data_IF_919136939948
#
_entry.id   IF_919136939948
#
_cell.length_a   1.000
_cell.length_b   1.000
_cell.length_c   1.000
_cell.angle_alpha   90.00
_cell.angle_beta   90.00
_cell.angle_gamma   90.00
#
_symmetry.space_group_name_H-M   'P 1'
#
loop_
_entity.id
_entity.type
_entity.pdbx_description
1 polymer ?
#
# COMPACT_ATOMS: atom_id res chain seq x y z
N UNK A 1 23.04 -19.23 -5.15
CA UNK A 1 21.29 -19.14 -4.44
C UNK A 1 20.81 -19.76 -3.36
N UNK A 2 20.62 -18.99 -2.65
CA UNK A 2 20.43 -19.52 -1.50
C UNK A 2 19.14 -20.29 -1.63
N UNK A 3 19.26 -21.66 -0.84
CA UNK A 3 17.79 -22.43 -0.90
C UNK A 3 16.86 -21.84 -0.04
N UNK A 4 15.66 -21.18 -0.31
CA UNK A 4 14.49 -21.16 0.37
C UNK A 4 13.73 -22.08 0.86
N UNK A 5 13.73 -22.56 2.30
CA UNK A 5 13.18 -23.82 2.84
C UNK A 5 11.72 -23.09 2.77
N UNK A 6 11.52 -24.51 1.81
CA UNK A 6 9.72 -24.13 1.95
C UNK A 6 9.21 -24.49 3.13
N UNK A 7 7.93 -23.88 3.47
CA UNK A 7 7.59 -23.67 4.59
C UNK A 7 6.44 -24.86 4.75
N UNK A 8 6.70 -26.22 4.94
CA UNK A 8 5.83 -27.50 4.43
C UNK A 8 4.91 -27.31 5.64
N UNK A 9 4.70 -26.64 7.03
CA UNK A 9 3.65 -26.38 7.63
C UNK A 9 3.81 -25.39 8.74
N UNK A 10 2.71 -24.35 8.22
CA UNK A 10 2.60 -23.32 9.26
C UNK A 10 1.36 -23.77 10.37
N UNK A 11 2.14 -24.11 11.88
CA UNK A 11 1.46 -24.14 13.01
C UNK A 11 1.22 -22.66 13.50
N UNK A 12 0.46 -21.62 13.39
CA UNK A 12 0.48 -20.63 13.90
C UNK A 12 -0.97 -20.20 14.77
N UNK A 13 -1.17 -19.39 15.83
CA UNK A 13 -2.18 -19.24 16.43
C UNK A 13 -2.46 -18.00 16.12
N UNK A 14 -3.20 -17.09 15.80
CA UNK A 14 -3.73 -15.78 15.63
C UNK A 14 -4.50 -15.35 17.02
N UNK A 15 -4.06 -14.36 17.73
CA UNK A 15 -4.89 -13.51 18.19
C UNK A 15 -5.26 -12.27 17.84
N UNK A 16 -6.46 -11.45 17.73
CA UNK A 16 -6.68 -10.39 17.39
C UNK A 16 -6.81 -8.98 18.42
N UNK A 17 -5.52 -8.41 18.32
CA UNK A 17 -5.28 -7.27 18.79
C UNK A 17 -5.88 -6.23 19.01
N UNK A 18 -7.05 -6.34 18.19
CA UNK A 18 -7.60 -5.04 17.76
C UNK A 18 -7.59 -4.09 16.38
N UNK A 19 -7.97 -2.99 16.20
CA UNK A 19 -7.96 -2.10 15.00
C UNK A 19 -6.56 -1.15 15.51
N UNK A 20 -5.81 -1.41 14.34
CA UNK A 20 -4.66 -0.46 14.04
C UNK A 20 -4.93 0.83 13.53
N UNK A 21 -5.44 0.68 12.32
CA UNK A 21 -6.07 1.89 11.49
C UNK A 21 -7.65 2.40 11.82
N UNK A 22 -8.27 3.53 11.94
CA UNK A 22 -9.34 3.97 11.90
C UNK A 22 -9.44 4.94 11.31
N UNK A 23 -10.07 5.81 10.12
CA UNK A 23 -10.48 7.50 9.97
C UNK A 23 -9.96 8.10 10.86
N UNK A 24 -9.39 9.33 10.68
CA UNK A 24 -9.20 10.37 11.63
C UNK A 24 -9.77 11.66 11.71
N UNK A 25 -10.39 11.70 10.85
CA UNK A 25 -11.45 13.08 10.33
C UNK A 25 -10.79 13.94 8.62
N UNK A 26 -9.69 12.76 8.49
CA UNK A 26 -9.18 13.50 7.07
C UNK A 26 -10.37 12.98 6.25
N UNK A 27 -10.42 13.97 5.28
CA UNK A 27 -11.66 13.88 3.59
C UNK A 27 -10.83 12.93 3.27
N UNK A 28 -9.60 12.51 3.09
CA UNK A 28 -9.20 11.14 2.09
C UNK A 28 -8.92 10.18 2.21
N UNK A 29 -9.96 9.82 3.84
CA UNK A 29 -9.81 8.60 4.19
C UNK A 29 -11.42 8.69 5.00
N UNK A 30 -12.27 9.86 4.35
CA UNK A 30 -13.47 9.20 5.02
C UNK A 30 -14.41 8.60 4.90
N UNK A 31 -14.40 7.84 4.10
CA UNK A 31 -15.10 6.43 3.39
C UNK A 31 -14.12 5.33 3.82
N UNK A 32 -13.17 5.37 4.24
CA UNK A 32 -12.25 3.89 4.56
C UNK A 32 -10.92 4.56 4.98
N UNK A 33 -9.96 3.66 5.65
CA UNK A 33 -8.53 3.05 5.33
C UNK A 33 -8.43 1.93 5.63
N UNK A 34 -7.84 0.76 4.30
CA UNK A 34 -8.31 -0.25 4.48
C UNK A 34 -7.09 -1.40 3.29
N UNK A 35 -7.55 -2.54 3.26
CA UNK A 35 -6.53 -2.96 2.41
C UNK A 35 -4.93 -2.64 2.56
N UNK A 36 -4.52 -2.56 3.05
CA UNK A 36 -2.84 -2.48 3.41
C UNK A 36 -2.05 -3.10 2.55
N UNK A 37 -1.08 -2.71 2.25
CA UNK A 37 0.32 -3.61 1.87
C UNK A 37 1.46 -3.08 3.00
N UNK A 38 1.88 -4.55 3.51
CA UNK A 38 3.59 -3.66 4.27
C UNK A 38 4.45 -3.75 3.45
N UNK A 39 5.49 -3.39 4.14
CA UNK A 39 6.52 -3.85 4.09
C UNK A 39 7.90 -3.04 5.18
N UNK A 40 8.99 -3.41 5.39
CA UNK A 40 10.09 -2.68 5.97
C UNK A 40 10.86 -1.96 4.89
N UNK A 41 11.41 -1.22 6.01
CA UNK A 41 11.93 0.07 4.93
C UNK A 41 14.00 -0.61 5.00
N UNK A 42 14.42 0.10 4.74
CA UNK A 42 16.01 -0.45 4.40
C UNK A 42 16.53 -0.43 6.17
N UNK A 43 16.00 0.38 6.89
CA UNK A 43 16.50 -0.01 8.67
C UNK A 43 15.39 -0.44 9.42
N UNK A 44 14.70 -1.39 8.29
CA UNK A 44 13.66 -2.55 9.54
C UNK A 44 12.35 -1.68 9.81
N UNK A 45 12.17 -0.90 9.60
CA UNK A 45 10.61 -0.21 10.30
C UNK A 45 9.70 -0.47 9.55
N UNK A 46 8.96 -0.43 10.49
CA UNK A 46 7.44 -1.28 9.36
C UNK A 46 6.58 -0.17 9.08
N UNK A 47 6.72 0.05 7.82
CA UNK A 47 5.87 1.14 6.90
C UNK A 47 4.35 0.02 6.24
N UNK A 48 3.62 0.69 6.45
CA UNK A 48 2.37 0.23 6.31
C UNK A 48 1.21 1.20 4.66
N UNK A 49 0.93 0.41 3.78
CA UNK A 49 0.67 1.39 2.98
C UNK A 49 -1.13 1.03 2.65
N UNK A 50 -2.25 1.57 3.23
CA UNK A 50 -3.77 1.28 3.11
C UNK A 50 -4.03 2.06 1.96
N UNK A 51 -4.59 1.55 1.51
CA UNK A 51 -5.73 2.48 0.42
C UNK A 51 -6.56 3.45 1.38
N UNK A 52 -6.29 4.76 0.75
CA UNK A 52 -7.17 5.63 2.17
C UNK A 52 -8.71 6.16 1.46
N UNK A 53 -9.74 6.01 0.98
CA UNK A 53 -10.84 6.31 0.15
C UNK A 53 -11.21 7.28 0.72
N UNK A 54 -10.99 8.63 -0.28
CA UNK A 54 -12.44 9.40 0.00
C UNK A 54 -13.75 9.54 -0.56
N UNK A 55 -14.29 10.49 -0.26
CA UNK A 55 -16.07 10.62 -1.03
C UNK A 55 -15.66 10.71 -2.27
N UNK A 56 -16.77 10.05 -2.31
CA UNK A 56 -16.64 9.80 -4.32
C UNK A 56 -16.39 8.68 -4.62
N UNK A 57 -15.41 7.55 -3.34
CA UNK A 57 -14.82 6.50 -3.94
C UNK A 57 -13.17 6.84 -4.60
N UNK A 58 -12.77 8.08 -4.39
CA UNK A 58 -12.03 8.26 -4.50
C UNK A 58 -10.49 7.86 -3.92
N UNK A 59 -9.52 6.84 -4.43
CA UNK A 59 -8.75 5.93 -3.85
C UNK A 59 -7.24 6.19 -4.06
N UNK A 60 -6.39 6.47 -2.71
CA UNK A 60 -4.90 7.06 -2.80
C UNK A 60 -4.28 5.63 -2.25
N UNK A 61 -2.77 5.50 -2.32
CA UNK A 61 -2.08 4.59 -1.14
C UNK A 61 -1.80 5.85 -0.54
N UNK A 62 -2.45 5.28 1.05
CA UNK A 62 -1.47 6.36 1.72
C UNK A 62 -0.06 5.60 2.49
N UNK A 63 0.32 6.08 3.29
CA UNK A 63 2.13 6.10 3.55
C UNK A 63 1.81 6.45 5.48
N UNK A 64 2.30 5.02 6.22
CA UNK A 64 2.20 5.21 7.66
C UNK A 64 3.24 4.38 8.33
N UNK A 65 3.94 4.88 9.33
CA UNK A 65 5.12 4.32 9.67
C UNK A 65 4.67 3.84 11.38
N UNK A 66 5.02 2.53 11.32
CA UNK A 66 4.15 2.04 12.83
C UNK A 66 5.30 2.25 13.75
N UNK A 67 5.03 2.63 15.36
CA UNK A 67 5.67 2.52 16.03
C UNK A 67 5.47 1.66 17.03
N UNK A 68 5.40 0.32 17.31
CA UNK A 68 5.15 -0.99 17.66
C UNK A 68 5.96 -0.82 19.34
N UNK A 69 5.54 -1.05 20.20
CA UNK A 69 6.29 -1.45 21.85
C UNK A 69 5.02 -2.97 22.13
N UNK A 70 5.66 -3.31 23.11
CA UNK A 70 5.00 -4.68 23.51
C UNK A 70 3.67 -3.61 24.62
N UNK A 71 3.17 -2.34 24.25
CA UNK A 71 2.30 -2.02 25.15
C UNK A 71 1.45 -0.93 24.25
N UNK A 72 1.89 -0.43 23.10
CA UNK A 72 1.33 0.57 22.36
C UNK A 72 1.36 0.07 20.96
N UNK A 73 0.96 0.92 19.80
CA UNK A 73 1.31 0.89 18.89
C UNK A 73 0.80 1.79 17.75
N UNK A 74 1.81 2.72 17.33
CA UNK A 74 1.39 4.41 17.27
C UNK A 74 1.33 4.54 15.25
N UNK A 75 0.38 4.79 14.98
CA UNK A 75 0.24 4.96 13.14
C UNK A 75 0.77 6.41 13.01
N UNK A 76 1.81 6.51 12.78
CA UNK A 76 2.30 8.26 11.99
C UNK A 76 2.12 8.31 10.52
N UNK A 77 1.28 8.70 10.13
CA UNK A 77 0.58 9.28 9.02
C UNK A 77 1.81 10.29 8.07
N UNK A 78 2.79 9.77 6.93
CA UNK A 78 3.80 10.06 6.64
C UNK A 78 3.33 10.88 5.30
N UNK A 79 1.82 11.01 4.46
CA UNK A 79 1.08 10.81 3.48
C UNK A 79 0.63 10.20 2.75
N UNK A 80 1.27 10.57 1.05
CA UNK A 80 0.53 9.06 0.40
C UNK A 80 1.30 8.80 -0.61
N UNK A 81 1.93 7.61 -1.02
CA UNK A 81 2.69 6.91 -1.73
C UNK A 81 2.63 7.22 -3.11
N UNK A 82 0.96 7.11 -3.04
CA UNK A 82 -0.11 7.47 -4.57
C UNK A 82 -0.59 7.89 -4.46
N UNK A 83 -1.03 9.07 -5.22
CA UNK A 83 -1.95 10.00 -5.55
C UNK A 83 -2.42 9.45 -7.25
N UNK A 84 -3.84 9.52 -7.13
CA UNK A 84 -4.15 9.25 -8.77
C UNK A 84 -3.94 10.63 -9.37
N UNK A 85 -2.16 10.20 -10.53
CA UNK A 85 -2.24 11.18 -11.43
C UNK A 85 -1.72 10.92 -12.64
N UNK A 86 -1.78 9.88 -13.02
CA UNK A 86 -1.72 8.87 -14.02
C UNK A 86 -3.01 8.57 -15.08
N UNK A 87 -2.80 9.10 -16.37
CA UNK A 87 -4.30 8.97 -17.09
C UNK A 87 -5.17 8.06 -16.92
N UNK A 88 -4.49 6.83 -16.65
CA UNK A 88 -4.86 5.43 -16.20
C UNK A 88 -5.79 5.01 -14.70
N UNK A 89 -5.28 6.26 -13.73
CA UNK A 89 -5.93 6.18 -12.44
C UNK A 89 -7.03 7.13 -12.61
N UNK A 90 -7.39 8.21 -13.41
CA UNK A 90 -8.25 9.52 -13.52
C UNK A 90 -9.83 9.25 -14.17
N UNK A 91 -10.59 9.55 -14.05
CA UNK A 91 -12.00 9.86 -14.25
C UNK A 91 -12.75 10.96 -13.95
N UNK A 92 -12.92 11.31 -15.72
CA UNK A 92 -14.05 12.71 -14.95
C UNK A 92 -15.41 12.61 -14.29
N UNK A 93 -15.82 11.40 -13.49
CA UNK A 93 -16.74 11.09 -12.63
C UNK A 93 -15.85 10.64 -11.36
N UNK A 94 -16.89 10.86 -10.27
CA UNK A 94 -16.08 10.03 -9.25
C UNK A 94 -16.06 8.32 -9.18
N UNK A 95 -15.39 7.42 -8.29
CA UNK A 95 -14.80 6.33 -8.51
C UNK A 95 -13.69 6.18 -9.65
N UNK A 96 -12.22 6.39 -8.80
CA UNK A 96 -10.92 6.11 -9.22
C UNK A 96 -9.81 6.15 -8.22
N UNK A 97 -9.15 5.71 -9.57
CA UNK A 97 -8.16 6.37 -8.08
C UNK A 97 -7.26 4.81 -8.25
N UNK A 98 -6.04 4.88 -6.94
CA UNK A 98 -5.11 3.66 -6.90
C UNK A 98 -5.17 3.01 -5.51
N UNK A 99 -5.79 1.98 -6.13
CA UNK A 99 -6.17 0.89 -4.88
C UNK A 99 -5.24 -0.32 -4.67
N UNK A 100 -6.01 -0.87 -3.14
CA UNK A 100 -5.29 -2.13 -2.81
C UNK A 100 -4.01 -2.81 -3.60
N UNK A 101 -3.09 -1.87 -3.07
CA UNK A 101 -1.49 -2.21 -2.83
C UNK A 101 -1.11 -2.97 -2.38
N UNK A 102 0.16 -3.69 -3.22
CA UNK A 102 1.03 -4.80 -2.33
C UNK A 102 2.54 -4.49 -2.90
N UNK A 103 2.93 -5.00 -1.79
CA UNK A 103 4.57 -3.83 -1.52
C UNK A 103 5.43 -5.46 -1.66
N UNK A 104 6.75 -5.66 -2.26
CA UNK A 104 7.31 -6.60 -2.01
C UNK A 104 8.69 -5.73 -2.37
N UNK A 105 10.12 -6.20 -1.56
CA UNK A 105 11.30 -5.72 -1.54
C UNK A 105 11.63 -7.17 -2.44
N UNK A 106 12.56 -6.47 -3.71
CA UNK A 106 12.87 -7.65 -4.97
C UNK A 106 14.73 -7.46 -4.78
N UNK A 107 14.92 -8.88 -4.28
CA UNK A 107 16.68 -8.18 -3.93
C UNK A 107 17.42 -8.03 -5.24
N UNK A 108 17.17 -8.75 -6.59
CA UNK A 108 17.99 -8.89 -7.83
C UNK A 108 17.76 -7.05 -8.59
N UNK A 109 16.44 -6.50 -8.08
CA UNK A 109 16.53 -5.16 -8.52
C UNK A 109 16.96 -4.07 -7.75
N UNK A 110 17.17 -4.57 -6.39
CA UNK A 110 17.70 -4.04 -4.84
C UNK A 110 16.18 -2.54 -4.62
N UNK A 111 15.39 -2.92 -4.87
CA UNK A 111 14.09 -2.43 -4.70
C UNK A 111 12.91 -2.52 -4.32
N UNK A 112 11.33 -1.55 -3.66
CA UNK A 112 10.36 -2.14 -3.72
C UNK A 112 9.74 -2.26 -4.42
N UNK A 113 8.95 -3.26 -5.05
CA UNK A 113 7.99 -3.36 -6.10
C UNK A 113 6.57 -3.15 -5.03
N UNK A 114 5.79 -1.93 -5.95
CA UNK A 114 4.63 -2.04 -5.84
C UNK A 114 3.29 -2.75 -6.84
N UNK A 115 3.30 -2.95 -6.77
CA UNK A 115 1.67 -3.23 -7.46
C UNK A 115 0.14 -2.81 -7.08
N UNK A 116 -0.21 -2.59 -7.77
CA UNK A 116 -1.55 -1.55 -7.47
C UNK A 116 -2.77 -2.20 -8.59
N UNK A 117 -4.03 -1.92 -8.23
CA UNK A 117 -5.04 -1.68 -8.95
C UNK A 117 -4.95 -0.15 -9.38
N UNK A 118 -4.81 0.02 -10.63
CA UNK A 118 -5.36 2.08 -11.24
C UNK A 118 -6.23 1.40 -11.73
N UNK A 119 -7.66 2.41 -11.39
CA UNK A 119 -8.91 2.29 -11.55
C UNK A 119 -9.52 3.50 -12.29
N UNK A 120 -8.72 3.77 -13.86
CA UNK A 120 -9.23 4.95 -14.69
C UNK A 120 -9.95 4.48 -15.39
N UNK A 121 -9.99 4.86 -16.98
CA UNK A 121 -11.40 5.05 -17.92
C UNK A 121 -11.22 3.57 -18.13
N UNK A 122 -10.65 2.98 -18.85
CA UNK A 122 -11.06 1.10 -19.24
C UNK A 122 -11.29 0.19 -17.81
N UNK A 123 -11.48 0.59 -16.75
CA UNK A 123 -11.69 -0.57 -16.07
C UNK A 123 -10.64 -0.40 -14.78
N UNK A 124 -10.65 -1.41 -13.79
CA UNK A 124 -9.51 -1.75 -13.25
C UNK A 124 -8.29 -2.41 -13.64
N UNK A 125 -7.37 -2.15 -14.13
CA UNK A 125 -6.02 -2.26 -14.40
C UNK A 125 -4.72 -2.72 -13.46
N UNK A 126 -3.91 -3.67 -13.25
CA UNK A 126 -2.83 -4.18 -12.24
C UNK A 126 -1.91 -2.86 -12.95
N UNK A 127 -1.35 -1.85 -12.01
CA UNK A 127 -0.23 -0.91 -12.55
C UNK A 127 1.30 -1.75 -11.63
N UNK A 128 2.35 -0.72 -11.77
CA UNK A 128 3.55 -0.92 -11.04
C UNK A 128 4.01 0.20 -11.12
N UNK A 129 4.78 0.08 -9.52
CA UNK A 129 5.60 1.75 -9.17
C UNK A 129 6.53 0.93 -8.49
N UNK A 130 7.59 1.54 -8.14
CA UNK A 130 9.02 1.29 -8.10
C UNK A 130 9.80 2.20 -6.77
N UNK A 131 10.48 1.79 -5.73
CA UNK A 131 10.96 2.72 -4.94
C UNK A 131 12.21 1.84 -4.22
N UNK A 132 13.64 2.99 -3.70
CA UNK A 132 14.31 2.19 -3.42
C UNK A 132 14.59 2.56 -2.09
N UNK A 133 13.52 3.09 -1.42
CA UNK A 133 13.79 3.45 -0.02
C UNK A 133 12.40 3.10 0.91
N UNK A 134 11.41 2.97 -0.08
CA UNK A 134 9.80 2.95 0.33
C UNK A 134 9.37 3.84 0.83
N UNK A 135 9.49 4.92 0.22
CA UNK A 135 8.85 6.80 0.39
C UNK A 135 8.57 7.20 -0.53
N UNK A 136 10.05 6.63 -1.77
CA UNK A 136 9.22 7.78 -2.69
C UNK A 136 9.06 6.85 -4.46
N UNK A 137 7.96 7.03 -4.52
CA UNK A 137 7.58 6.18 -5.40
C UNK A 137 7.51 6.90 -6.87
N UNK A 138 8.35 5.66 -8.06
CA UNK A 138 7.93 6.01 -9.22
C UNK A 138 7.30 5.49 -10.23
N UNK A 139 6.08 5.81 -10.79
CA UNK A 139 5.27 4.72 -11.18
C UNK A 139 5.58 4.28 -12.91
N UNK A 140 5.68 3.15 -12.89
CA UNK A 140 6.23 1.82 -13.96
C UNK A 140 5.05 2.41 -15.41
N UNK A 141 4.18 2.17 -14.62
CA UNK A 141 2.83 2.29 -15.71
C UNK A 141 1.97 0.69 -15.53
N UNK A 142 0.74 0.54 -16.45
CA UNK A 142 0.20 -0.11 -16.51
C UNK A 142 1.16 -1.84 -17.04
N UNK A 143 0.43 -2.70 -16.49
CA UNK A 143 0.92 -4.38 -16.65
C UNK A 143 0.50 -4.94 -18.20
N UNK A 144 1.25 -5.07 -19.37
CA UNK A 144 0.63 -5.78 -20.43
C UNK A 144 1.16 -7.10 -20.90
N UNK A 145 0.11 -7.99 -21.41
CA UNK A 145 0.53 -9.28 -21.50
C UNK A 145 0.17 -9.07 -23.27
#
# INVERSE_FOLDING_TARGET
>A
MREVDAVERLDVAVERLGLVLEPNGDPTEAAGILNPAVTRDRDGRLLLYPRCVAEGNISRVGMIRIHATQQACIAERLGFALEPEAPYELRPHPGYGCEDPRVTFVPALKAYVMTYTAFGPEGPRIALACSDDGYRWERVGLVQF
#
